data_IF_142408280034
#
_entry.id   IF_142408280034
#
_cell.length_a   1.000
_cell.length_b   1.000
_cell.length_c   1.000
_cell.angle_alpha   90.00
_cell.angle_beta   90.00
_cell.angle_gamma   90.00
#
_symmetry.space_group_name_H-M   'P 1'
#
loop_
_entity.id
_entity.type
_entity.pdbx_description
1 polymer ?
#
# COMPACT_ATOMS: atom_id res chain seq x y z
N UNK A 1 6.78 10.38 11.95
CA UNK A 1 5.75 11.41 11.13
C UNK A 1 4.09 10.20 10.99
N UNK A 2 3.07 11.07 11.16
CA UNK A 2 1.84 9.55 11.11
C UNK A 2 1.48 10.61 9.83
N UNK A 3 0.84 9.15 8.60
CA UNK A 3 0.27 9.83 7.68
C UNK A 3 -1.07 9.56 7.78
N UNK A 4 -1.77 10.54 7.27
CA UNK A 4 -3.28 10.29 7.33
C UNK A 4 -3.65 9.64 6.26
N UNK A 5 -4.16 8.67 5.91
CA UNK A 5 -5.00 7.75 5.27
C UNK A 5 -5.97 8.32 4.22
N UNK A 6 -5.98 8.55 3.15
CA UNK A 6 -6.99 9.19 2.21
C UNK A 6 -7.72 8.13 1.91
N UNK A 7 -9.21 7.32 1.77
CA UNK A 7 -10.02 6.18 1.91
C UNK A 7 -10.69 7.06 0.95
N UNK A 8 -10.46 6.28 -0.67
CA UNK A 8 -12.21 6.91 -1.32
C UNK A 8 -12.94 5.70 -1.38
N UNK A 9 -14.25 5.87 -1.51
CA UNK A 9 -15.31 4.96 -2.01
C UNK A 9 -15.98 5.32 -3.08
N UNK A 10 -15.50 4.28 -4.13
CA UNK A 10 -16.15 4.30 -5.85
C UNK A 10 -17.60 3.57 -5.75
N UNK A 11 -18.95 4.02 -6.20
CA UNK A 11 -19.61 3.06 -6.11
C UNK A 11 -19.98 1.66 -4.81
N UNK A 12 -19.81 2.53 -3.92
CA UNK A 12 -20.62 1.86 -2.23
C UNK A 12 -20.25 3.01 -1.44
N UNK A 13 -21.28 2.61 -0.21
CA UNK A 13 -21.39 3.86 0.45
C UNK A 13 -20.13 3.70 1.20
N UNK A 14 -20.27 4.92 1.99
CA UNK A 14 -18.61 4.88 3.06
C UNK A 14 -19.44 4.69 4.20
N UNK A 15 -18.12 3.59 4.70
CA UNK A 15 -18.08 2.78 5.45
C UNK A 15 -17.33 3.29 6.96
N UNK A 16 -17.44 3.13 8.20
CA UNK A 16 -16.85 3.60 9.22
C UNK A 16 -15.87 2.58 9.30
N UNK A 17 -16.17 1.27 10.13
CA UNK A 17 -15.91 0.20 10.17
C UNK A 17 -14.80 -0.54 8.88
N UNK A 18 -15.11 0.25 7.70
CA UNK A 18 -13.60 -0.34 6.54
C UNK A 18 -12.51 1.37 6.84
N UNK A 19 -13.04 2.30 6.48
CA UNK A 19 -12.09 3.67 7.21
C UNK A 19 -11.55 3.27 8.24
N UNK A 20 -11.43 2.70 9.24
CA UNK A 20 -11.21 1.91 10.62
C UNK A 20 -10.01 1.04 10.31
N UNK A 21 -10.48 -0.14 9.65
CA UNK A 21 -9.92 -1.26 9.19
C UNK A 21 -8.42 -0.65 8.30
N UNK A 22 -8.81 -0.07 6.90
CA UNK A 22 -8.11 0.39 6.67
C UNK A 22 -6.59 1.51 7.11
N UNK A 23 -7.28 2.41 8.05
CA UNK A 23 -6.41 3.21 8.68
C UNK A 23 -5.86 2.59 9.41
N UNK A 24 -5.97 1.28 10.48
CA UNK A 24 -5.23 0.48 10.70
C UNK A 24 -4.21 -0.06 9.97
N UNK A 25 -4.11 -0.87 8.50
CA UNK A 25 -2.98 -1.01 7.74
C UNK A 25 -2.12 0.05 7.54
N UNK A 26 -3.13 1.36 7.09
CA UNK A 26 -1.83 1.97 6.96
C UNK A 26 -0.95 2.38 8.04
N UNK A 27 -1.44 2.33 9.19
CA UNK A 27 -0.47 2.85 10.25
C UNK A 27 0.43 1.13 10.47
N UNK A 28 0.66 0.33 10.53
CA UNK A 28 1.35 -0.78 10.01
C UNK A 28 2.25 -0.46 8.76
N UNK A 29 1.60 0.26 8.02
CA UNK A 29 3.30 0.36 6.98
C UNK A 29 3.82 1.22 7.01
N UNK A 30 3.31 2.21 7.86
CA UNK A 30 4.33 3.52 8.65
C UNK A 30 5.70 2.73 9.40
N UNK A 31 5.63 1.39 9.91
CA UNK A 31 6.42 0.91 10.85
C UNK A 31 7.59 -0.18 9.75
N UNK A 32 7.69 0.45 8.29
CA UNK A 32 8.36 -0.12 7.42
C UNK A 32 9.26 0.66 6.76
N UNK A 33 8.83 1.90 6.88
CA UNK A 33 8.95 3.34 6.34
C UNK A 33 8.85 4.67 7.30
N UNK A 34 9.03 5.30 7.60
CA UNK A 34 9.07 6.83 7.80
C UNK A 34 9.30 8.00 7.06
N UNK A 35 9.53 7.19 5.49
CA UNK A 35 9.37 8.36 4.66
C UNK A 35 8.19 8.24 3.85
N UNK A 36 7.20 7.62 4.37
CA UNK A 36 5.97 7.58 3.73
C UNK A 36 5.08 9.13 3.79
N UNK A 37 5.17 9.91 2.62
CA UNK A 37 4.76 11.28 2.62
C UNK A 37 2.98 11.22 2.00
N UNK A 38 2.52 9.91 1.98
CA UNK A 38 0.66 10.11 1.75
C UNK A 38 0.74 8.76 1.31
N UNK A 39 -0.83 8.38 1.51
CA UNK A 39 -1.15 7.07 1.27
C UNK A 39 -2.38 7.39 0.79
N UNK A 40 -2.99 6.56 -0.41
CA UNK A 40 -4.70 6.96 -0.48
C UNK A 40 -4.29 5.33 -1.05
N UNK A 41 -6.42 5.27 -0.76
CA UNK A 41 -6.84 3.81 -0.56
C UNK A 41 -8.08 4.15 -1.01
N UNK A 42 -8.24 3.23 -2.82
CA UNK A 42 -9.76 3.32 -3.63
C UNK A 42 -9.94 1.80 -3.09
N UNK A 43 -11.48 2.17 -2.61
CA UNK A 43 -12.44 1.20 -2.72
C UNK A 43 -13.47 1.16 -3.75
N UNK A 44 -13.33 0.23 -4.62
CA UNK A 44 -14.72 0.17 -5.81
C UNK A 44 -14.95 -0.78 -5.67
N UNK A 45 -16.56 -0.62 -6.16
CA UNK A 45 -17.65 -1.82 -6.24
C UNK A 45 -18.34 -1.42 -7.96
N UNK A 46 -17.95 -2.50 -8.66
CA UNK A 46 -18.50 -2.64 -10.10
C UNK A 46 -19.69 -3.70 -9.57
N UNK A 47 -20.77 -2.85 -10.16
CA UNK A 47 -22.43 -3.91 -10.40
C UNK A 47 -22.15 -5.03 -11.77
N UNK A 48 -22.60 -6.29 -11.26
CA UNK A 48 -22.27 -7.02 -12.41
C UNK A 48 -23.79 -7.28 -12.84
N UNK A 49 -24.20 -7.52 -13.55
CA UNK A 49 -25.86 -7.39 -14.07
C UNK A 49 -26.13 -8.69 -14.06
N UNK A 50 -25.46 -9.76 -14.17
CA UNK A 50 -25.76 -11.20 -14.57
C UNK A 50 -24.83 -12.64 -13.55
N UNK A 51 -24.69 -11.78 -12.95
CA UNK A 51 -23.90 -12.69 -11.37
C UNK A 51 -24.53 -12.30 -10.15
N UNK A 52 -24.16 -13.62 -9.55
CA UNK A 52 -24.53 -13.43 -7.65
C UNK A 52 -22.91 -12.41 -7.39
N UNK A 53 -23.20 -11.81 -6.66
CA UNK A 53 -21.96 -10.64 -5.90
C UNK A 53 -21.85 -9.70 -7.02
N UNK A 54 -20.79 -8.96 -6.38
CA UNK A 54 -19.98 -7.60 -6.81
C UNK A 54 -19.07 -7.58 -6.89
N UNK A 55 -18.15 -7.21 -8.08
CA UNK A 55 -16.47 -7.08 -8.09
C UNK A 55 -16.25 -6.05 -7.28
N UNK A 56 -15.31 -5.90 -6.50
CA UNK A 56 -14.49 -5.00 -5.24
C UNK A 56 -13.33 -5.05 -6.00
N UNK A 57 -12.71 -3.77 -6.16
CA UNK A 57 -11.10 -3.44 -6.02
C UNK A 57 -10.60 -2.70 -4.79
N UNK A 58 -9.70 -2.87 -4.57
CA UNK A 58 -8.83 -2.49 -3.63
C UNK A 58 -7.40 -1.70 -4.52
N UNK A 59 -7.27 -0.58 -4.22
CA UNK A 59 -6.18 0.53 -4.89
C UNK A 59 -5.62 1.05 -4.17
N UNK A 60 -4.60 0.36 -3.03
CA UNK A 60 -3.36 0.71 -2.63
C UNK A 60 -2.23 1.75 -3.00
N UNK A 61 -2.23 3.01 -2.85
CA UNK A 61 -0.93 4.07 -3.50
C UNK A 61 -0.48 4.46 -2.10
N UNK A 62 1.42 4.28 -2.45
CA UNK A 62 1.91 5.17 -1.33
C UNK A 62 2.92 5.89 -2.16
N UNK A 63 2.91 6.88 -1.55
CA UNK A 63 4.19 8.29 -2.42
C UNK A 63 5.37 8.19 -1.12
N UNK A 64 6.64 8.19 -1.28
CA UNK A 64 7.57 8.70 -0.74
C UNK A 64 8.53 9.35 -1.43
N UNK A 65 9.43 10.52 -0.89
CA UNK A 65 9.83 11.16 -1.64
C UNK A 65 11.49 10.50 -1.99
N UNK A 66 11.76 10.84 -3.15
CA UNK A 66 13.33 10.02 -3.72
C UNK A 66 13.03 8.59 -3.70
N UNK A 67 12.10 8.06 -3.75
CA UNK A 67 11.13 6.89 -4.78
C UNK A 67 10.34 6.70 -5.75
N UNK A 68 10.13 6.03 -6.32
CA UNK A 68 9.19 5.76 -7.23
C UNK A 68 7.74 5.38 -6.36
N UNK A 69 6.66 6.14 -6.63
CA UNK A 69 5.28 5.85 -6.03
C UNK A 69 5.14 4.10 -6.23
N UNK A 70 4.47 3.83 -5.09
CA UNK A 70 4.35 1.93 -5.17
C UNK A 70 2.40 2.31 -5.37
N UNK A 71 2.05 1.40 -6.36
CA UNK A 71 0.92 0.94 -6.33
C UNK A 71 0.42 -0.38 -6.52
N UNK A 72 -1.22 -0.95 -5.60
CA UNK A 72 -1.31 -2.48 -5.83
C UNK A 72 -2.72 -2.36 -5.70
N UNK A 73 -3.63 -3.02 -6.65
CA UNK A 73 -4.76 -3.12 -7.27
C UNK A 73 -4.77 -4.73 -7.21
N UNK A 74 -5.91 -5.01 -5.83
CA UNK A 74 -6.52 -6.33 -6.07
C UNK A 74 -7.98 -6.21 -6.32
N UNK A 75 -8.41 -7.17 -7.40
CA UNK A 75 -9.73 -7.36 -7.42
C UNK A 75 -10.47 -8.59 -6.82
N UNK A 76 -11.48 -8.75 -6.36
CA UNK A 76 -12.65 -9.92 -6.72
C UNK A 76 -13.93 -9.62 -6.33
N UNK A 77 -14.46 -10.87 -6.66
CA UNK A 77 -16.01 -11.12 -6.66
C UNK A 77 -16.30 -11.20 -5.05
N UNK A 78 -16.99 -10.30 -4.88
CA UNK A 78 -17.41 -10.61 -3.65
C UNK A 78 -19.07 -10.64 -3.13
N UNK A 79 -19.65 -11.79 -2.39
CA UNK A 79 -21.09 -12.04 -2.41
C UNK A 79 -21.65 -11.62 -0.95
N UNK A 80 -20.61 -11.32 0.31
CA UNK A 80 -20.26 -10.75 1.41
C UNK A 80 -19.59 -10.03 1.44
N UNK A 81 -19.51 -7.93 2.00
CA UNK A 81 -18.72 -8.00 1.71
C UNK A 81 -17.84 -7.23 3.58
N UNK A 82 -18.79 -7.59 4.53
CA UNK A 82 -18.29 -7.79 6.12
C UNK A 82 -17.25 -8.58 6.49
N UNK A 83 -17.57 -9.45 5.56
CA UNK A 83 -16.86 -11.46 5.66
C UNK A 83 -16.01 -11.21 4.49
N UNK A 84 -15.89 -10.99 3.26
CA UNK A 84 -15.16 -11.06 2.79
C UNK A 84 -13.79 -10.12 2.12
N UNK A 85 -14.40 -8.54 2.30
CA UNK A 85 -13.89 -7.01 1.92
C UNK A 85 -12.61 -7.14 2.33
N UNK A 86 -12.46 -7.57 3.85
CA UNK A 86 -11.38 -7.87 4.79
C UNK A 86 -10.06 -8.87 3.98
N UNK A 87 -10.26 -9.90 3.57
CA UNK A 87 -9.29 -10.39 2.93
C UNK A 87 -8.87 -9.67 1.37
N UNK A 88 -9.80 -8.95 1.09
CA UNK A 88 -8.95 -8.14 -0.37
C UNK A 88 -8.46 -7.03 0.10
N UNK A 89 -8.79 -6.24 1.45
CA UNK A 89 -7.96 -5.59 1.57
C UNK A 89 -6.31 -5.76 1.90
N UNK A 90 -6.42 -6.99 2.89
CA UNK A 90 -5.15 -7.31 3.69
C UNK A 90 -4.19 -8.13 2.38
N UNK A 91 -4.89 -8.96 1.28
CA UNK A 91 -4.31 -9.05 -0.22
C UNK A 91 -3.34 -7.88 -0.80
N UNK A 92 -4.20 -6.78 -0.83
CA UNK A 92 -3.62 -5.52 -1.00
C UNK A 92 -2.99 -4.83 -0.28
N UNK A 93 -2.74 -5.03 0.85
CA UNK A 93 -1.74 -4.31 1.84
C UNK A 93 -0.68 -5.13 1.80
N UNK A 94 -0.88 -6.60 1.80
CA UNK A 94 0.18 -7.23 1.87
C UNK A 94 1.26 -7.39 0.87
N UNK A 95 0.79 -7.24 -0.47
CA UNK A 95 1.64 -6.77 -1.92
C UNK A 95 2.22 -5.47 -1.55
N UNK A 96 1.66 -4.88 -1.38
CA UNK A 96 2.25 -3.23 -1.13
C UNK A 96 3.42 -3.27 0.26
N UNK A 97 2.99 -3.80 1.03
CA UNK A 97 4.05 -4.72 2.45
C UNK A 97 5.35 -4.91 1.52
N UNK A 98 4.77 -5.76 0.93
CA UNK A 98 6.40 -6.70 -0.12
C UNK A 98 7.02 -5.35 -0.60
N UNK A 99 6.76 -4.29 -1.47
CA UNK A 99 6.83 -4.01 -2.19
C UNK A 99 7.84 -2.59 -1.73
N UNK A 100 7.34 -2.65 -0.40
CA UNK A 100 7.69 -1.48 0.37
C UNK A 100 9.21 -1.94 1.07
N UNK A 101 8.96 -3.03 1.61
CA UNK A 101 10.10 -3.85 2.19
C UNK A 101 11.46 -3.62 0.82
N UNK A 102 10.95 -4.20 0.11
CA UNK A 102 12.13 -4.18 -1.47
C UNK A 102 12.71 -3.11 -1.72
N UNK A 103 11.66 -1.81 -1.46
CA UNK A 103 12.25 -0.48 -1.86
C UNK A 103 13.24 -0.16 -0.54
N UNK A 104 12.63 0.03 0.34
CA UNK A 104 13.64 0.51 1.32
C UNK A 104 15.09 -0.48 1.59
N UNK A 105 14.71 -2.25 1.35
CA UNK A 105 15.87 -2.79 1.34
C UNK A 105 17.23 -2.38 0.14
N UNK A 106 16.70 -2.41 -1.24
CA UNK A 106 17.11 -1.77 -1.80
C UNK A 106 17.81 -0.54 -2.26
N UNK A 107 17.63 0.57 -1.26
CA UNK A 107 17.98 2.17 -0.93
C UNK A 107 19.07 1.70 -0.10
N UNK A 108 18.85 1.03 1.13
CA UNK A 108 20.02 0.60 2.37
C UNK A 108 21.32 -0.07 1.48
N UNK A 109 20.82 -0.87 0.47
CA UNK A 109 22.14 -1.44 -0.36
C UNK A 109 23.08 -0.55 -0.74
N UNK A 110 21.75 0.58 -1.93
CA UNK A 110 22.52 1.52 -2.62
C UNK A 110 23.90 2.35 -2.09
N UNK A 111 23.14 2.70 -0.19
CA UNK A 111 23.62 3.42 0.62
C UNK A 111 25.10 2.87 1.09
N UNK A 112 24.89 1.54 1.40
CA UNK A 112 26.13 0.78 1.54
C UNK A 112 27.06 0.75 0.70
N UNK A 113 26.65 0.34 -0.85
CA UNK A 113 28.18 0.93 -2.05
C UNK A 113 28.57 1.61 -2.19
N UNK A 114 27.59 2.73 -2.20
CA UNK A 114 27.99 3.96 -2.71
C UNK A 114 29.23 4.58 -1.16
N UNK A 115 28.82 4.25 -0.20
CA UNK A 115 29.71 4.13 1.26
C UNK A 115 31.01 3.71 1.09
N UNK A 116 31.38 2.29 0.13
CA UNK A 116 32.08 1.43 0.08
C UNK A 116 32.98 2.08 -0.58
N UNK A 117 32.85 2.39 -1.75
CA UNK A 117 33.15 3.33 -3.01
C UNK A 117 33.84 4.53 -2.90
N UNK A 118 33.23 5.01 -1.72
CA UNK A 118 33.80 6.49 -1.25
C UNK A 118 35.22 6.04 -0.56
N UNK A 119 35.03 5.05 0.14
CA UNK A 119 36.27 5.15 1.57
C UNK A 119 37.01 4.40 0.66
N UNK A 120 36.76 3.22 -0.35
CA UNK A 120 37.61 2.40 -1.29
C UNK A 120 38.86 3.92 -1.90
N UNK A 121 38.12 4.70 -2.56
CA UNK A 121 38.36 6.00 -3.03
C UNK A 121 39.74 6.51 -2.10
N UNK A 122 39.48 7.02 -0.84
CA UNK A 122 40.16 7.40 -0.25
C UNK A 122 41.11 6.68 0.42
N UNK A 123 41.17 6.07 0.38
CA UNK A 123 42.21 4.68 0.73
C UNK A 123 43.20 4.45 -0.74
N UNK A 124 42.81 4.79 -2.12
CA UNK A 124 43.41 4.84 -2.78
C UNK A 124 44.69 5.64 -2.95
N UNK A 125 44.42 7.02 -2.81
CA UNK A 125 45.21 8.08 -2.10
C UNK A 125 46.30 8.10 -1.03
#
# INVERSE_FOLDING_TARGET
MRVAPEVIFKGLRRSVWVGDYVAGRVGHLEKFSSDITSCHVTLSREQSSHRKGNRYSVMVEVRMPRHQDLAVRKQKQIHNMQTQLPAVINEAFGAIETQLKRTVARRRHEEKAHTVDVEARLAAE
#
